data_IF_560892380158
#
_entry.id   IF_560892380158
#
_cell.length_a   1.000
_cell.length_b   1.000
_cell.length_c   1.000
_cell.angle_alpha   90.00
_cell.angle_beta   90.00
_cell.angle_gamma   90.00
#
_symmetry.space_group_name_H-M   'P 1'
#
loop_
_entity.id
_entity.type
_entity.pdbx_description
1 polymer ?
#
# COMPACT_ATOMS: atom_id res chain seq x y z
N UNK A 1 7.43 -2.58 18.32
CA UNK A 1 6.03 -3.57 18.46
C UNK A 1 5.50 -3.94 17.42
N UNK A 2 5.00 -3.13 16.20
CA UNK A 2 4.37 -3.56 15.55
C UNK A 2 4.78 -4.60 14.09
N UNK A 3 5.58 -4.80 13.76
CA UNK A 3 6.58 -5.57 13.37
C UNK A 3 7.15 -6.53 13.21
N UNK A 4 6.95 -7.56 14.65
CA UNK A 4 7.46 -8.53 14.89
C UNK A 4 7.17 -9.48 15.55
N UNK A 5 5.18 -9.44 15.33
CA UNK A 5 4.87 -10.69 15.06
C UNK A 5 3.37 -10.63 13.73
N UNK A 6 3.49 -11.63 13.17
CA UNK A 6 2.77 -11.94 12.04
C UNK A 6 0.99 -11.80 12.71
N UNK A 7 0.37 -11.23 12.76
CA UNK A 7 -0.71 -11.34 13.37
C UNK A 7 -1.88 -10.83 11.75
N UNK A 8 -1.84 -10.74 10.73
CA UNK A 8 -2.51 -10.41 10.06
C UNK A 8 -2.12 -11.46 8.64
N UNK A 9 -3.26 -11.35 7.81
CA UNK A 9 -3.34 -12.38 6.63
C UNK A 9 -3.53 -11.18 5.44
N UNK A 10 -2.16 -10.77 5.00
CA UNK A 10 -1.16 -10.41 4.02
C UNK A 10 -1.94 -10.47 2.52
N UNK A 11 -1.89 -11.65 2.18
CA UNK A 11 -2.60 -12.25 1.01
C UNK A 11 -4.28 -12.16 1.02
N UNK A 12 -4.80 -13.01 2.24
CA UNK A 12 -6.25 -12.02 2.73
C UNK A 12 -6.58 -10.88 2.11
N UNK A 13 -6.05 -10.03 2.72
CA UNK A 13 -5.86 -8.07 2.59
C UNK A 13 -5.98 -7.87 1.75
N UNK A 14 -4.81 -8.29 0.59
CA UNK A 14 -4.56 -7.85 -0.66
C UNK A 14 -5.65 -8.66 -1.64
N UNK A 15 -6.49 -9.38 -1.83
CA UNK A 15 -7.42 -10.17 -2.01
C UNK A 15 -8.87 -9.17 -1.58
N UNK A 16 -8.84 -9.28 -0.24
CA UNK A 16 -10.06 -8.11 -0.44
C UNK A 16 -9.84 -6.98 -0.53
N UNK A 17 -8.81 -6.21 -0.82
CA UNK A 17 -8.18 -5.29 -1.49
C UNK A 17 -9.05 -4.96 -3.26
N UNK A 18 -8.18 -6.44 -3.75
CA UNK A 18 -8.58 -6.40 -4.95
C UNK A 18 -9.64 -6.56 -6.12
N UNK A 19 -10.53 -6.94 -4.84
CA UNK A 19 -12.14 -7.59 -4.99
C UNK A 19 -12.76 -5.94 -4.96
N UNK A 20 -12.38 -4.80 -4.19
CA UNK A 20 -13.24 -4.05 -3.87
C UNK A 20 -12.38 -2.84 -4.85
N UNK A 21 -11.80 -3.45 -5.44
CA UNK A 21 -11.56 -2.41 -6.91
C UNK A 21 -12.87 -1.81 -7.61
N UNK A 22 -12.88 -0.70 -7.75
CA UNK A 22 -13.74 0.18 -9.02
C UNK A 22 -13.52 0.33 -10.30
N UNK A 23 -13.88 -0.80 -11.27
CA UNK A 23 -13.16 -0.58 -12.67
C UNK A 23 -13.62 0.68 -13.10
N UNK A 24 -14.91 1.31 -12.58
CA UNK A 24 -15.69 2.15 -13.53
C UNK A 24 -14.77 3.61 -13.37
N UNK A 25 -14.64 3.90 -12.19
CA UNK A 25 -14.03 5.01 -10.76
C UNK A 25 -12.58 4.46 -10.92
N UNK A 26 -11.66 4.00 -11.31
CA UNK A 26 -10.84 3.64 -10.60
C UNK A 26 -10.34 3.78 -9.15
N UNK A 27 -11.60 3.82 -8.08
CA UNK A 27 -11.33 4.04 -7.01
C UNK A 27 -11.55 2.63 -5.75
N UNK A 28 -11.62 2.35 -4.81
CA UNK A 28 -11.45 1.45 -3.93
C UNK A 28 -12.55 1.73 -3.09
N UNK A 29 -13.65 0.79 -2.90
CA UNK A 29 -15.06 0.07 -2.47
C UNK A 29 -14.57 -0.41 -0.47
N UNK A 30 -15.73 0.06 -0.16
CA UNK A 30 -15.51 -0.34 1.71
C UNK A 30 -15.66 -1.80 1.41
N UNK A 31 -16.25 -2.37 0.58
CA UNK A 31 -16.58 -3.52 0.47
C UNK A 31 -16.96 -4.15 -0.74
N UNK A 32 -16.59 -4.88 -1.18
CA UNK A 32 -17.15 -5.84 -2.96
C UNK A 32 -18.37 -5.96 -3.08
N UNK A 33 -19.52 -5.31 -2.62
CA UNK A 33 -20.86 -5.46 -3.06
C UNK A 33 -21.02 -4.58 -3.80
N UNK A 34 -21.99 -4.89 -5.04
CA UNK A 34 -22.21 -4.12 -6.09
C UNK A 34 -22.94 -2.69 -5.95
N UNK A 35 -23.21 -2.71 -4.95
CA UNK A 35 -24.57 -1.06 -4.30
C UNK A 35 -23.34 -0.59 -3.49
N UNK A 36 -21.73 -0.95 -3.00
CA UNK A 36 -21.20 -0.57 -2.59
C UNK A 36 -20.11 0.54 -3.58
N UNK A 37 -20.40 1.79 -3.35
CA UNK A 37 -19.61 2.90 -3.98
C UNK A 37 -17.96 3.21 -3.86
N UNK A 38 -16.82 3.13 -4.68
CA UNK A 38 -15.72 3.77 -4.38
C UNK A 38 -15.94 5.27 -3.83
N UNK A 39 -15.35 5.09 -2.93
CA UNK A 39 -14.63 7.12 -2.28
C UNK A 39 -13.60 7.40 -1.94
N UNK A 40 -13.20 8.58 -1.33
CA UNK A 40 -11.63 9.16 -1.32
C UNK A 40 -11.37 8.60 -0.48
N UNK A 41 -12.21 8.01 0.74
CA UNK A 41 -11.83 7.65 2.45
C UNK A 41 -10.98 5.96 2.17
N UNK A 42 -11.94 5.46 1.56
CA UNK A 42 -11.78 3.93 1.67
C UNK A 42 -10.57 3.90 0.44
N UNK A 43 -10.72 4.42 -0.54
CA UNK A 43 -9.40 4.65 -1.42
C UNK A 43 -8.56 4.59 -1.32
N UNK A 44 -7.69 6.05 -0.36
CA UNK A 44 -6.76 6.11 0.87
C UNK A 44 -6.19 5.26 1.50
N UNK A 45 -7.05 5.09 2.41
CA UNK A 45 -7.09 3.80 3.63
C UNK A 45 -6.28 2.48 2.63
N UNK A 46 -6.93 1.81 1.73
CA UNK A 46 -6.58 0.60 1.02
C UNK A 46 -5.06 0.79 0.58
N UNK A 47 -5.31 2.40 -0.09
CA UNK A 47 -3.56 2.38 -0.79
C UNK A 47 -2.66 2.38 0.08
N UNK A 48 -3.15 3.03 1.40
CA UNK A 48 -2.01 3.39 2.67
C UNK A 48 -1.61 1.62 3.59
N UNK A 49 -2.68 0.89 3.70
CA UNK A 49 -2.75 -0.48 4.08
C UNK A 49 -1.65 -0.94 2.91
N UNK A 50 -2.03 -1.64 1.63
CA UNK A 50 -1.61 -1.66 0.39
C UNK A 50 -0.10 -1.44 0.92
N UNK A 51 0.60 -0.16 0.75
CA UNK A 51 1.90 0.22 0.91
C UNK A 51 2.11 -0.40 2.21
N UNK A 52 1.80 -0.45 3.20
CA UNK A 52 2.35 -0.83 4.71
C UNK A 52 2.62 -2.08 4.10
N UNK A 53 2.12 -3.31 3.79
CA UNK A 53 1.79 -4.69 3.89
C UNK A 53 3.09 -4.78 2.90
N UNK A 54 3.20 -4.09 1.25
CA UNK A 54 4.33 -4.21 0.54
C UNK A 54 5.70 -4.03 1.11
N UNK A 55 5.79 -2.99 2.33
CA UNK A 55 6.96 -2.55 3.10
C UNK A 55 6.97 -4.09 4.09
N UNK A 56 6.29 -4.49 4.54
CA UNK A 56 6.76 -5.87 5.02
C UNK A 56 6.82 -6.70 4.52
N UNK A 57 6.45 -7.25 3.27
CA UNK A 57 6.89 -8.21 2.50
C UNK A 57 8.27 -7.84 2.19
N UNK A 58 8.86 -6.73 1.44
CA UNK A 58 10.45 -6.24 1.24
C UNK A 58 11.24 -6.45 2.54
N UNK A 59 10.49 -6.36 3.65
CA UNK A 59 11.68 -6.67 4.45
C UNK A 59 11.78 -7.71 4.93
N UNK A 60 11.09 -8.85 4.57
CA UNK A 60 11.01 -10.21 5.22
C UNK A 60 12.03 -10.44 3.94
N UNK A 61 11.59 -10.50 2.70
CA UNK A 61 12.71 -10.56 1.76
C UNK A 61 14.07 -10.45 1.61
N UNK A 62 14.55 -9.05 1.99
CA UNK A 62 15.96 -8.98 2.77
C UNK A 62 16.46 -9.59 4.19
N UNK A 63 15.28 -10.24 4.76
CA UNK A 63 16.28 -10.87 5.67
C UNK A 63 16.19 -12.47 5.64
N UNK A 64 15.58 -13.13 4.49
CA UNK A 64 15.65 -14.39 4.01
C UNK A 64 16.83 -14.27 2.60
N UNK A 65 17.89 -14.48 2.62
CA UNK A 65 18.94 -14.21 2.07
C UNK A 65 19.14 -15.81 0.92
N UNK A 66 17.89 -16.08 0.81
CA UNK A 66 18.10 -17.93 -0.23
C UNK A 66 16.89 -17.88 -0.44
N UNK A 67 15.62 -17.50 -0.86
CA UNK A 67 13.89 -17.68 -1.12
C UNK A 67 13.68 -16.88 -2.32
N UNK A 68 14.40 -16.30 -3.72
CA UNK A 68 13.87 -15.11 -4.34
C UNK A 68 12.83 -15.36 -5.15
N UNK A 69 11.95 -16.83 -4.51
CA UNK A 69 10.87 -17.29 -5.34
C UNK A 69 9.34 -17.24 -4.59
N UNK A 70 9.74 -16.71 -3.25
CA UNK A 70 8.64 -16.70 -2.24
C UNK A 70 7.67 -15.66 -1.96
N UNK A 71 8.65 -14.32 -2.68
CA UNK A 71 7.60 -12.79 -2.67
C UNK A 71 6.77 -12.99 -4.27
N UNK A 72 6.75 -13.84 -4.92
CA UNK A 72 5.46 -13.66 -5.58
C UNK A 72 4.47 -14.37 -5.37
N UNK A 73 3.23 -13.64 -5.30
CA UNK A 73 2.18 -13.88 -4.94
C UNK A 73 1.54 -15.31 -5.76
N UNK A 74 1.16 -16.61 -5.67
CA UNK A 74 1.49 -17.32 -6.49
C UNK A 74 -0.47 -17.74 -7.46
N UNK A 75 -0.25 -16.64 -8.52
CA UNK A 75 -1.03 -16.79 -9.27
C UNK A 75 -1.74 -17.88 -9.80
N UNK A 76 -1.69 -19.11 -9.53
CA UNK A 76 -1.62 -19.98 -9.54
C UNK A 76 -3.16 -20.92 -10.04
N UNK A 77 -3.75 -20.56 -9.25
CA UNK A 77 -5.49 -21.21 -8.29
C UNK A 77 -6.48 -20.17 -8.63
N UNK A 78 -6.79 -19.97 -10.08
CA UNK A 78 -8.24 -18.96 -9.82
C UNK A 78 -8.39 -19.35 -11.38
N UNK A 79 -9.35 -20.44 -11.67
CA UNK A 79 -9.87 -20.78 -12.62
C UNK A 79 -10.35 -20.00 -13.92
N UNK A 80 -10.55 -20.26 -14.97
CA UNK A 80 -10.00 -19.79 -16.11
C UNK A 80 -11.54 -18.79 -16.56
N UNK A 81 -11.95 -17.59 -16.53
CA UNK A 81 -12.91 -16.82 -17.02
C UNK A 81 -12.31 -15.70 -18.05
N UNK A 82 -13.15 -15.65 -19.33
CA UNK A 82 -13.21 -14.68 -20.32
C UNK A 82 -12.03 -13.84 -20.38
N UNK A 83 -11.72 -13.31 -21.28
CA UNK A 83 -10.60 -12.64 -21.83
C UNK A 83 -11.21 -11.19 -22.16
N UNK A 84 -11.87 -10.73 -21.22
CA UNK A 84 -12.44 -9.38 -20.22
C UNK A 84 -11.80 -8.60 -19.04
N UNK A 85 -11.49 -9.79 -18.44
CA UNK A 85 -11.63 -9.47 -17.05
C UNK A 85 -9.62 -9.21 -16.33
N UNK A 86 -9.17 -9.66 -17.50
CA UNK A 86 -7.53 -9.94 -17.42
C UNK A 86 -7.26 -8.63 -17.30
N UNK A 87 -7.24 -7.58 -18.09
CA UNK A 87 -7.33 -5.96 -18.19
C UNK A 87 -7.22 -5.28 -16.82
N UNK A 88 -8.47 -5.50 -15.43
CA UNK A 88 -8.57 -4.33 -14.62
C UNK A 88 -7.95 -5.30 -13.29
N UNK A 89 -7.55 -6.54 -13.29
CA UNK A 89 -6.51 -7.07 -12.55
C UNK A 89 -5.16 -6.78 -12.76
N UNK A 90 -4.71 -6.40 -14.12
CA UNK A 90 -3.54 -6.15 -14.77
C UNK A 90 -3.21 -4.86 -14.31
N UNK A 91 -4.24 -4.04 -14.03
CA UNK A 91 -4.56 -2.90 -13.36
C UNK A 91 -3.80 -2.64 -12.26
N UNK A 92 -4.32 -3.04 -11.23
CA UNK A 92 -4.73 -3.17 -9.97
C UNK A 92 -3.57 -3.57 -9.14
N UNK A 93 -2.71 -4.83 -9.98
CA UNK A 93 -1.57 -5.25 -9.58
C UNK A 93 -0.42 -4.64 -10.25
N UNK A 94 -0.39 -3.62 -11.57
CA UNK A 94 0.25 -2.57 -11.77
C UNK A 94 0.90 -1.46 -10.82
N UNK A 95 -0.63 -1.39 -10.29
CA UNK A 95 -0.59 -0.02 -9.21
C UNK A 95 -0.27 -0.62 -7.92
N UNK A 96 -0.62 -1.84 -7.17
CA UNK A 96 -0.44 -2.43 -6.29
C UNK A 96 2.10 -2.57 -6.46
N UNK A 97 2.32 -2.92 -7.31
CA UNK A 97 3.66 -3.53 -7.71
C UNK A 97 4.72 -2.46 -7.99
N UNK A 98 3.98 -1.28 -8.73
CA UNK A 98 4.96 -0.68 -9.42
C UNK A 98 4.80 0.80 -8.78
N UNK A 99 3.77 1.65 -8.48
CA UNK A 99 3.23 2.71 -8.44
C UNK A 99 2.47 2.92 -6.89
N UNK A 100 2.86 2.38 -6.03
CA UNK A 100 2.75 2.11 -4.67
C UNK A 100 3.99 2.53 -3.89
N UNK A 101 4.30 3.73 -4.04
CA UNK A 101 5.22 4.47 -2.32
C UNK A 101 5.27 3.76 -1.40
N UNK A 102 6.17 4.38 -0.12
CA UNK A 102 6.08 3.95 0.84
C UNK A 102 5.25 4.61 1.83
N UNK A 103 4.85 4.56 2.88
CA UNK A 103 3.74 5.62 4.14
C UNK A 103 4.90 5.25 5.26
N UNK A 104 4.25 6.76 5.80
CA UNK A 104 4.90 6.36 7.55
C UNK A 104 3.61 6.29 8.21
N UNK A 105 3.39 4.61 8.52
CA UNK A 105 2.84 3.98 9.64
C UNK A 105 1.73 4.79 10.72
N UNK A 106 2.63 5.35 10.99
CA UNK A 106 2.29 6.11 12.39
C UNK A 106 1.48 7.17 11.94
N UNK A 107 1.77 7.96 10.97
CA UNK A 107 1.31 9.41 10.33
C UNK A 107 0.18 8.72 9.39
N UNK A 108 0.23 7.91 8.78
CA UNK A 108 -0.96 7.26 6.87
C UNK A 108 -0.60 8.45 6.17
N UNK A 109 0.78 9.17 6.11
CA UNK A 109 1.60 10.24 4.82
C UNK A 109 2.56 9.23 3.91
N UNK A 110 2.65 9.81 2.74
CA UNK A 110 3.76 9.16 2.01
C UNK A 110 5.21 9.71 2.95
N UNK A 111 6.24 8.67 2.59
CA UNK A 111 7.50 8.65 3.49
C UNK A 111 8.04 10.15 3.20
N UNK A 112 8.13 10.48 1.72
CA UNK A 112 8.34 11.74 1.21
C UNK A 112 7.89 12.84 1.88
N UNK A 113 6.58 13.06 2.26
CA UNK A 113 5.92 14.00 3.22
C UNK A 113 6.22 13.93 4.73
N UNK A 114 6.83 13.36 4.89
CA UNK A 114 7.24 13.20 6.18
C UNK A 114 8.82 13.70 6.18
N UNK A 115 9.13 13.07 5.62
CA UNK A 115 10.68 13.64 5.39
C UNK A 115 10.81 15.24 4.70
N UNK A 116 9.60 15.08 4.17
CA UNK A 116 9.90 17.08 4.05
C UNK A 116 9.44 17.58 5.37
N UNK A 117 8.27 17.47 6.24
CA UNK A 117 8.09 17.75 7.42
C UNK A 117 9.10 18.18 8.40
N UNK A 118 9.87 16.71 8.37
CA UNK A 118 11.15 17.33 9.33
C UNK A 118 11.89 18.09 8.67
N UNK A 119 12.42 18.24 7.61
CA UNK A 119 13.08 19.12 7.18
C UNK A 119 12.29 20.73 7.18
N UNK A 120 11.76 20.81 7.34
CA UNK A 120 10.94 21.86 7.72
C UNK A 120 11.15 22.55 8.57
N UNK A 121 11.16 21.63 9.91
CA UNK A 121 10.40 21.78 11.26
C UNK A 121 12.50 22.15 12.03
N UNK A 122 13.42 20.92 11.03
CA UNK A 122 14.88 22.00 11.55
C UNK A 122 15.41 22.98 10.98
N UNK A 123 14.47 23.08 9.82
CA UNK A 123 15.12 25.13 9.83
C UNK A 123 14.32 25.73 10.30
N UNK A 124 13.16 25.56 10.96
CA UNK A 124 11.88 26.28 12.12
C UNK A 124 13.56 26.62 13.01
N UNK A 125 13.99 25.72 13.91
CA UNK A 125 14.39 25.23 15.07
C UNK A 125 16.06 25.83 14.94
N UNK A 126 16.59 26.55 13.48
CA UNK A 126 17.44 26.51 13.50
C UNK A 126 17.16 28.55 13.30
N UNK A 127 16.25 29.07 12.76
CA UNK A 127 15.50 30.34 12.90
C UNK A 127 15.77 30.80 14.43
N UNK A 128 15.00 29.90 15.35
CA UNK A 128 14.69 30.44 16.58
C UNK A 128 15.76 29.85 17.81
N UNK A 129 17.02 29.76 17.48
CA UNK A 129 18.08 29.86 18.18
C UNK A 129 18.92 30.56 17.55
N UNK A 130 18.81 31.40 16.47
CA UNK A 130 19.48 32.92 15.92
C UNK A 130 18.73 34.07 16.47
N UNK A 131 19.18 34.42 18.02
CA UNK A 131 18.98 35.40 18.53
C UNK A 131 19.07 36.90 17.44
N UNK A 132 18.13 37.05 17.33
CA UNK A 132 18.25 38.97 16.77
C UNK A 132 19.20 39.68 17.59
N UNK A 133 20.25 39.78 16.67
CA UNK A 133 21.29 40.83 17.44
C UNK A 133 20.84 41.87 16.76
#
# INVERSE_FOLDING_TARGET
LLGCKHIVNDSGVVQFIARSWDRFSGGIKKFPELLCHSDPLHTHLALSGLSCLKAVAENRCKTSFLDLTACTIPCSEIQQFSDNYTDVRDQFFCLYSEHLGPVQPELNISRRAYVHLQTVRERWQCIKGGSVA
#
